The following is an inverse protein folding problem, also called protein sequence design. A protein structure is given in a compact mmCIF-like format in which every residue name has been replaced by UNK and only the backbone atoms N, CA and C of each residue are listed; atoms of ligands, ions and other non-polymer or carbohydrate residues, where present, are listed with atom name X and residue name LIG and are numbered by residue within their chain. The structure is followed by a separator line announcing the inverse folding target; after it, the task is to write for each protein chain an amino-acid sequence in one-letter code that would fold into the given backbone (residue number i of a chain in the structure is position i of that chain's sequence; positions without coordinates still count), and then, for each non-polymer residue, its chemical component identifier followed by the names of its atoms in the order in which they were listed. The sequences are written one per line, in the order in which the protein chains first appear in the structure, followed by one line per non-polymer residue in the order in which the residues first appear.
data_IF_205855415021
#
_entry.id   IF_205855415021
#
_cell.length_a   1.000
_cell.length_b   1.000
_cell.length_c   1.000
_cell.angle_alpha   90.00
_cell.angle_beta   90.00
_cell.angle_gamma   90.00
#
_symmetry.space_group_name_H-M   'P 1'
#
loop_
_entity.id
_entity.type
_entity.pdbx_description
1 polymer ?
#
# COMPACT_ATOMS: atom_id res chain seq x y z
N UNK A 1 -4.88 12.67 0.89
CA UNK A 1 -5.79 11.61 0.29
C UNK A 1 -5.13 10.45 0.49
N UNK A 2 -5.89 9.32 1.14
CA UNK A 2 -5.57 8.15 1.06
C UNK A 2 -6.83 7.17 0.25
N UNK A 3 -6.47 6.37 -0.30
CA UNK A 3 -7.08 5.24 -1.19
C UNK A 3 -6.65 3.90 -0.45
N UNK A 4 -7.45 2.81 -0.53
CA UNK A 4 -7.53 1.75 0.46
C UNK A 4 -8.51 1.15 0.20
N UNK A 5 -8.18 -0.68 0.02
CA UNK A 5 -8.82 -1.61 -0.25
C UNK A 5 -8.87 -2.75 -0.69
N UNK A 6 -9.95 -3.11 -1.81
CA UNK A 6 -9.74 -4.44 -2.03
C UNK A 6 -11.05 -4.89 -3.33
N UNK A 7 -10.74 -5.66 -4.47
CA UNK A 7 -12.22 -6.24 -5.44
C UNK A 7 -11.65 -7.48 -5.35
N UNK A 8 -13.08 -8.17 -5.06
CA UNK A 8 -13.19 -9.66 -5.60
C UNK A 8 -13.73 -9.17 -7.11
N UNK A 9 -12.99 -10.01 -7.75
CA UNK A 9 -13.48 -10.36 -9.38
C UNK A 9 -14.21 -11.73 -9.06
N UNK A 10 -15.15 -11.71 -10.41
CA UNK A 10 -16.08 -12.55 -10.48
C UNK A 10 -15.57 -14.17 -10.63
N UNK A 11 -13.65 -14.04 -10.65
CA UNK A 11 -13.34 -15.22 -10.68
C UNK A 11 -12.81 -16.24 -9.35
N UNK A 12 -12.94 -14.99 -8.30
CA UNK A 12 -12.89 -15.09 -6.96
C UNK A 12 -10.97 -14.57 -6.53
N UNK A 13 -10.70 -13.90 -7.67
CA UNK A 13 -9.53 -13.34 -7.38
C UNK A 13 -9.52 -12.40 -6.55
N UNK A 14 -9.24 -12.28 -5.29
CA UNK A 14 -8.95 -10.45 -4.36
C UNK A 14 -7.83 -9.83 -4.99
N UNK A 15 -7.90 -8.21 -5.41
CA UNK A 15 -7.23 -7.64 -5.58
C UNK A 15 -7.00 -6.39 -4.89
N UNK A 16 -5.82 -6.33 -3.34
CA UNK A 16 -5.64 -5.12 -2.78
C UNK A 16 -5.11 -4.05 -3.19
N UNK A 17 -5.35 -2.78 -2.59
CA UNK A 17 -5.22 -1.62 -2.77
C UNK A 17 -4.99 -0.99 -1.56
N UNK A 18 -3.87 0.00 -1.72
CA UNK A 18 -3.19 1.03 -0.52
C UNK A 18 -2.41 2.11 -0.79
N UNK A 19 -2.87 3.10 -1.25
CA UNK A 19 -2.02 4.50 -2.03
C UNK A 19 -2.15 5.73 -1.62
N UNK A 20 -1.64 6.52 -1.15
CA UNK A 20 -1.44 7.90 -0.39
C UNK A 20 -0.88 9.26 -1.13
N UNK A 21 -2.28 9.63 -1.52
CA UNK A 21 -1.28 11.13 -2.40
C UNK A 21 -1.47 12.11 -1.87
N UNK A 22 -0.87 13.44 -2.33
CA UNK A 22 -0.61 14.29 -1.38
C UNK A 22 -0.75 15.80 -2.62
N UNK A 23 -1.07 16.96 -2.22
CA UNK A 23 -2.39 17.46 -3.05
C UNK A 23 -2.34 17.49 -4.47
N UNK A 24 -3.80 16.05 -4.20
CA UNK A 24 -4.02 15.42 -5.62
C UNK A 24 -3.51 15.00 -6.95
N UNK A 25 -1.96 14.45 -6.21
CA UNK A 25 -0.86 13.58 -6.85
C UNK A 25 -0.48 12.53 -5.85
N UNK A 26 -0.47 10.98 -6.58
CA UNK A 26 0.16 9.75 -6.25
C UNK A 26 1.30 10.25 -5.19
N UNK A 27 1.51 10.30 -4.31
CA UNK A 27 2.93 10.24 -3.83
C UNK A 27 3.72 8.75 -2.88
N UNK A 28 2.90 7.78 -2.48
CA UNK A 28 3.11 6.67 -2.54
C UNK A 28 2.43 5.23 -2.20
N UNK A 29 3.04 4.66 -2.98
CA UNK A 29 1.65 3.34 -2.70
C UNK A 29 2.42 2.14 -1.96
N UNK A 30 1.66 1.04 -1.74
CA UNK A 30 2.05 -0.41 -1.36
C UNK A 30 1.99 -1.42 -2.43
N UNK A 31 2.88 -2.02 -2.14
CA UNK A 31 3.20 -3.66 -2.71
C UNK A 31 3.28 -4.80 -1.88
N UNK A 32 2.05 -5.46 -2.13
CA UNK A 32 1.52 -6.05 -0.99
C UNK A 32 2.06 -7.81 -1.34
N UNK A 33 3.00 -8.06 -2.55
CA UNK A 33 3.80 -8.71 -2.78
C UNK A 33 5.44 -8.98 -2.50
N UNK A 34 5.68 -7.85 -2.45
CA UNK A 34 7.25 -7.71 -2.31
C UNK A 34 7.35 -6.60 -0.61
N UNK A 35 6.50 -6.66 -0.22
CA UNK A 35 6.36 -5.69 0.96
C UNK A 35 7.05 -4.79 1.06
N UNK A 36 7.14 -3.79 0.56
CA UNK A 36 7.52 -2.71 -0.17
C UNK A 36 7.26 -1.45 -0.62
N UNK A 37 7.53 -0.27 -0.44
CA UNK A 37 6.40 1.03 -0.84
C UNK A 37 6.99 2.05 -2.11
N UNK A 38 6.70 2.11 -2.41
CA UNK A 38 7.09 2.95 -3.71
C UNK A 38 6.69 4.32 -3.74
N UNK A 39 7.40 5.03 -3.62
CA UNK A 39 7.87 6.44 -3.54
C UNK A 39 7.25 6.99 -4.56
N UNK A 40 6.40 7.68 -5.41
CA UNK A 40 6.64 8.82 -6.77
C UNK A 40 7.26 10.02 -6.27
N UNK A 41 7.48 10.15 -5.64
CA UNK A 41 8.17 11.73 -5.25
C UNK A 41 8.74 11.89 -4.29
N UNK A 42 10.36 12.79 -4.14
CA UNK A 42 11.50 12.32 -3.73
C UNK A 42 11.12 12.95 -2.02
N UNK A 43 9.64 13.72 -1.43
CA UNK A 43 9.58 13.86 -0.30
C UNK A 43 8.52 12.67 0.26
N UNK A 44 8.36 11.82 -0.58
CA UNK A 44 7.74 10.39 0.15
C UNK A 44 8.38 9.65 0.58
N UNK A 45 10.12 9.86 -0.16
CA UNK A 45 10.99 8.86 0.38
C UNK A 45 11.43 8.39 1.83
N UNK A 46 11.44 9.44 2.28
CA UNK A 46 11.71 9.44 3.90
C UNK A 46 10.53 8.56 4.50
N UNK A 47 9.24 9.01 4.14
CA UNK A 47 8.04 7.95 4.46
C UNK A 47 8.30 6.56 4.07
N UNK A 48 8.49 6.15 2.99
CA UNK A 48 9.24 4.68 2.40
C UNK A 48 10.07 4.14 3.39
N UNK A 49 11.26 4.48 3.81
CA UNK A 49 12.30 4.24 4.79
C UNK A 49 11.76 3.92 5.67
N UNK A 50 10.82 4.93 6.44
CA UNK A 50 10.03 4.79 7.48
C UNK A 50 9.37 3.74 7.23
N UNK A 51 8.75 3.07 6.80
CA UNK A 51 7.30 2.00 6.13
C UNK A 51 7.99 0.83 6.03
N UNK A 52 9.17 0.53 5.35
CA UNK A 52 9.92 -0.64 5.22
C UNK A 52 10.60 -0.70 6.29
N UNK A 53 11.33 -0.09 6.83
CA UNK A 53 11.61 -0.39 8.17
C UNK A 53 10.89 -0.99 9.06
N UNK A 54 9.68 -0.95 9.29
CA UNK A 54 8.28 -1.18 9.94
C UNK A 54 7.70 -2.71 9.24
N UNK A 55 8.33 -3.95 9.10
CA UNK A 55 7.74 -4.83 8.68
C UNK A 55 6.72 -5.40 9.23
N UNK A 56 6.66 -4.76 10.54
CA UNK A 56 5.19 -5.58 11.37
C UNK A 56 4.14 -4.51 10.80
N UNK A 57 4.27 -3.25 10.29
CA UNK A 57 3.36 -2.50 9.69
C UNK A 57 2.94 -2.84 8.11
N UNK A 58 4.22 -3.26 7.69
CA UNK A 58 4.02 -3.75 6.00
C UNK A 58 3.37 -5.43 6.22
N UNK A 59 3.44 -6.31 7.09
CA UNK A 59 2.74 -7.20 6.92
C UNK A 59 1.52 -7.34 7.46
N UNK A 60 1.11 -6.41 8.58
CA UNK A 60 -0.21 -6.00 9.07
C UNK A 60 -1.43 -5.65 7.57
N UNK A 61 -0.50 -4.58 6.87
CA UNK A 61 -1.36 -4.06 5.71
C UNK A 61 -1.46 -5.18 4.49
N UNK A 62 -0.91 -5.64 4.25
CA UNK A 62 -0.83 -7.50 3.80
C UNK A 62 -1.70 -8.33 4.14
N UNK A 63 -1.68 -8.10 5.34
CA UNK A 63 -2.95 -9.54 6.14
C UNK A 63 -4.49 -8.91 6.02
N UNK A 64 -4.52 -6.92 6.07
CA UNK A 64 -5.34 -6.54 6.12
C UNK A 64 -6.49 -6.52 4.54
N UNK A 65 -5.11 -6.55 3.48
CA UNK A 65 -5.72 -6.83 2.20
C UNK A 65 -6.00 -7.88 1.47
N UNK A 66 -5.36 -9.28 1.84
CA UNK A 66 -6.11 -10.34 1.54
C UNK A 66 -6.62 -11.64 2.81
N UNK A 67 -6.86 -10.85 3.85
CA UNK A 67 -7.97 -11.50 4.43
C UNK A 67 -9.30 -10.72 5.17
N UNK A 68 -8.80 -9.49 5.62
CA UNK A 68 -9.56 -8.52 5.91
C UNK A 68 -10.70 -8.25 5.27
N UNK A 69 -10.38 -7.47 4.40
CA UNK A 69 -11.03 -7.07 3.21
C UNK A 69 -11.15 -8.15 2.30
#
# INVERSE_FOLDING_TARGET
QQMYGCELSSDGRKEGYNQYGYDGRDSIAFDKETLTWTAADPQAQVTQRKWEADLAWSHGRKHYLEEIC
#
